data_IF_100181175167
#
_entry.id   IF_100181175167
#
_cell.length_a   1.000
_cell.length_b   1.000
_cell.length_c   1.000
_cell.angle_alpha   90.00
_cell.angle_beta   90.00
_cell.angle_gamma   90.00
#
_symmetry.space_group_name_H-M   'P 1'
#
loop_
_entity.id
_entity.type
_entity.pdbx_description
1 polymer ?
#
# COMPACT_ATOMS: atom_id res chain seq x y z
N UNK A 1 13.84 7.38 -22.39
CA UNK A 1 13.42 8.42 -21.72
C UNK A 1 12.55 8.14 -20.98
N UNK A 2 12.96 8.50 -19.46
CA UNK A 2 11.77 7.51 -18.69
C UNK A 2 10.96 9.07 -18.26
N UNK A 3 9.92 8.67 -18.21
CA UNK A 3 9.04 9.51 -17.78
C UNK A 3 8.83 9.61 -16.24
N UNK A 4 8.55 10.81 -15.51
CA UNK A 4 8.34 10.63 -13.85
C UNK A 4 7.14 11.97 -13.69
N UNK A 5 6.42 10.99 -12.80
CA UNK A 5 5.22 11.22 -12.32
C UNK A 5 5.63 11.46 -10.84
N UNK A 6 5.50 13.07 -10.82
CA UNK A 6 5.54 13.66 -9.40
C UNK A 6 4.14 14.01 -8.64
N UNK A 7 3.17 14.17 -9.26
CA UNK A 7 1.89 14.79 -8.83
C UNK A 7 0.96 13.12 -7.86
N UNK A 8 0.76 13.58 -7.21
CA UNK A 8 -0.06 12.40 -6.15
C UNK A 8 -1.79 12.37 -6.96
N UNK A 9 -2.38 14.41 -7.07
CA UNK A 9 -3.11 14.32 -6.80
C UNK A 9 -4.24 13.60 -6.06
N UNK A 10 -3.90 14.11 -4.35
CA UNK A 10 -4.98 13.77 -3.81
C UNK A 10 -5.91 13.99 -3.46
N UNK A 11 -6.73 13.60 -3.46
CA UNK A 11 -8.43 13.97 -3.94
C UNK A 11 -8.74 14.17 -2.33
N UNK A 12 -8.50 14.13 -1.03
CA UNK A 12 -8.44 14.06 0.27
C UNK A 12 -7.41 14.43 1.01
N UNK A 13 -7.86 15.23 2.23
CA UNK A 13 -6.85 15.45 3.44
C UNK A 13 -6.23 14.10 4.05
N UNK A 14 -5.15 14.24 3.71
CA UNK A 14 -4.48 13.13 4.17
C UNK A 14 -3.30 13.62 5.39
N UNK A 15 -2.43 12.21 6.06
CA UNK A 15 -1.58 12.90 6.69
C UNK A 15 -0.35 11.70 6.92
N UNK A 16 0.72 12.11 6.29
CA UNK A 16 1.92 10.72 7.06
C UNK A 16 1.66 10.79 8.10
N UNK A 17 1.98 9.60 8.83
CA UNK A 17 2.08 9.12 10.84
C UNK A 17 2.63 8.23 11.27
N UNK A 18 2.65 7.71 12.51
CA UNK A 18 3.48 6.55 12.76
C UNK A 18 2.40 5.28 12.60
N UNK A 19 2.85 4.44 12.21
CA UNK A 19 2.34 3.27 12.55
C UNK A 19 3.05 1.97 12.81
N UNK A 20 2.19 1.15 12.79
CA UNK A 20 2.78 -0.27 13.75
C UNK A 20 4.36 -0.71 12.78
N UNK A 21 4.50 -0.28 11.33
CA UNK A 21 5.40 -0.95 10.58
C UNK A 21 6.82 0.58 10.29
N UNK A 22 6.64 1.63 11.10
CA UNK A 22 6.98 2.58 10.83
C UNK A 22 6.22 3.89 10.45
N UNK A 23 6.05 3.92 9.04
CA UNK A 23 4.84 5.37 8.36
C UNK A 23 3.57 4.24 8.14
N UNK A 24 2.39 5.42 7.87
CA UNK A 24 1.45 5.02 7.70
C UNK A 24 0.88 6.06 6.95
N UNK A 25 -0.14 6.10 5.79
CA UNK A 25 -0.99 7.64 5.54
C UNK A 25 -2.47 7.24 5.90
N UNK A 26 -2.88 8.82 6.68
CA UNK A 26 -3.96 8.94 7.33
C UNK A 26 -5.21 9.62 6.72
N UNK A 27 -6.76 9.40 7.19
CA UNK A 27 -7.76 9.71 6.57
C UNK A 27 -7.45 11.15 7.85
N UNK A 28 -7.36 12.26 6.74
CA UNK A 28 -7.73 13.41 8.01
C UNK A 28 -8.89 14.45 7.93
N UNK A 29 -10.20 13.60 6.81
CA UNK A 29 -11.50 13.65 6.45
C UNK A 29 -11.97 12.44 6.19
N UNK A 30 -13.59 12.46 6.47
CA UNK A 30 -13.99 11.26 5.74
C UNK A 30 -13.78 10.95 4.35
N UNK A 31 -13.72 9.57 3.80
CA UNK A 31 -13.51 9.24 2.72
C UNK A 31 -14.89 8.57 2.27
N UNK A 32 -15.90 8.75 1.25
CA UNK A 32 -16.66 7.78 1.13
C UNK A 32 -16.58 6.55 0.55
N UNK A 33 -17.06 5.48 0.40
CA UNK A 33 -17.04 4.49 -0.70
C UNK A 33 -16.83 4.68 -2.11
N UNK A 34 -15.75 3.97 -2.74
CA UNK A 34 -15.41 4.08 -4.39
C UNK A 34 -15.25 5.60 -4.54
N UNK A 35 -14.09 6.64 -3.72
CA UNK A 35 -13.79 7.34 -4.48
C UNK A 35 -12.14 7.28 -4.61
N UNK A 36 -11.61 7.84 -5.84
CA UNK A 36 -10.21 7.87 -5.78
C UNK A 36 -9.43 9.08 -4.65
N UNK A 37 -8.54 8.14 -4.22
CA UNK A 37 -8.00 9.05 -2.56
C UNK A 37 -7.05 9.80 -2.85
N UNK A 38 -6.09 8.62 -4.10
CA UNK A 38 -4.13 9.12 -4.22
C UNK A 38 -3.92 8.68 -5.35
N UNK A 39 -3.03 8.65 -6.32
CA UNK A 39 -2.23 7.96 -7.34
C UNK A 39 -1.02 7.90 -6.97
N UNK A 40 -0.47 6.43 -6.88
CA UNK A 40 0.36 5.81 -6.59
C UNK A 40 1.52 6.82 -7.80
N UNK A 41 2.57 7.25 -7.55
CA UNK A 41 3.42 8.21 -8.70
C UNK A 41 4.94 7.50 -8.54
N UNK A 42 5.42 7.92 -9.34
CA UNK A 42 7.26 7.53 -9.47
C UNK A 42 7.82 8.03 -10.67
N UNK A 43 8.80 6.99 -10.81
CA UNK A 43 9.49 7.10 -12.29
C UNK A 43 8.50 5.55 -13.00
N UNK A 44 8.12 5.98 -14.45
CA UNK A 44 7.81 4.91 -15.18
C UNK A 44 9.06 3.93 -15.44
N UNK A 45 8.92 2.62 -15.39
CA UNK A 45 9.75 2.06 -16.04
C UNK A 45 9.43 1.29 -17.26
N UNK A 46 10.11 0.42 -18.33
CA UNK A 46 9.35 0.28 -19.17
C UNK A 46 10.01 -0.98 -19.32
N UNK A 47 10.60 -1.60 -18.26
CA UNK A 47 11.07 -3.20 -18.37
C UNK A 47 12.41 -3.57 -19.40
N UNK A 48 13.09 -2.09 -19.08
CA UNK A 48 14.44 -2.68 -19.82
C UNK A 48 15.55 -3.30 -19.16
N UNK A 49 16.12 -3.95 -19.59
CA UNK A 49 16.84 -4.73 -18.65
C UNK A 49 18.15 -3.58 -17.47
N UNK A 50 18.30 -2.36 -17.87
CA UNK A 50 18.61 -1.26 -17.30
C UNK A 50 18.05 -0.56 -16.41
N UNK A 51 16.56 -1.03 -16.22
CA UNK A 51 15.71 -0.26 -15.32
C UNK A 51 15.66 -0.97 -13.92
N UNK A 52 17.26 -1.72 -13.72
CA UNK A 52 17.13 -2.29 -12.09
C UNK A 52 16.85 -1.34 -10.71
N UNK A 53 16.11 -2.15 -9.78
CA UNK A 53 15.78 -1.51 -8.93
C UNK A 53 15.58 -2.57 -7.61
N UNK A 54 15.29 -1.82 -6.32
CA UNK A 54 15.47 -2.85 -5.22
C UNK A 54 13.61 -3.94 -5.23
N UNK A 55 12.92 -3.47 -5.79
CA UNK A 55 11.70 -3.85 -5.69
C UNK A 55 10.68 -3.48 -4.85
N UNK A 56 11.28 -3.00 -4.03
CA UNK A 56 10.18 -2.60 -2.49
C UNK A 56 9.17 -1.69 -2.94
N UNK A 57 9.18 -1.01 -3.75
CA UNK A 57 8.16 0.20 -4.42
C UNK A 57 7.85 0.29 -6.05
N UNK A 58 7.83 -0.78 -6.23
CA UNK A 58 7.50 -1.40 -7.67
C UNK A 58 6.36 -1.76 -7.52
N UNK A 59 5.45 -0.88 -8.29
CA UNK A 59 3.87 -1.25 -8.94
C UNK A 59 4.13 -1.24 -10.01
N UNK A 60 3.56 -3.01 -10.71
CA UNK A 60 2.78 -2.96 -11.83
C UNK A 60 2.17 -2.54 -12.43
N UNK A 61 2.09 -1.87 -13.58
CA UNK A 61 0.64 -1.33 -14.77
C UNK A 61 0.10 -2.13 -15.44
N UNK A 62 1.31 -2.88 -16.59
CA UNK A 62 1.11 -4.15 -17.45
C UNK A 62 2.27 -4.81 -17.82
N UNK A 63 2.40 -5.24 -18.64
CA UNK A 63 3.29 -6.55 -19.11
C UNK A 63 4.72 -5.42 -19.72
N UNK A 64 4.15 -4.01 -19.95
CA UNK A 64 5.48 -3.53 -20.53
C UNK A 64 5.64 -1.96 -19.29
N UNK A 65 4.56 -1.95 -18.78
CA UNK A 65 5.25 -0.65 -17.69
C UNK A 65 4.88 -1.19 -16.46
N UNK A 66 6.07 -0.73 -15.37
CA UNK A 66 5.96 -0.38 -13.94
C UNK A 66 6.38 0.96 -13.49
N UNK A 67 5.68 1.43 -12.22
CA UNK A 67 5.83 2.41 -11.27
C UNK A 67 6.90 2.22 -10.56
N UNK A 68 8.01 2.88 -10.20
CA UNK A 68 9.01 2.72 -8.80
C UNK A 68 8.27 3.65 -8.03
N UNK A 69 7.83 3.70 -7.20
CA UNK A 69 7.31 4.48 -5.88
C UNK A 69 7.98 5.38 -5.32
N UNK A 70 9.30 5.01 -5.16
CA UNK A 70 10.58 4.82 -3.83
C UNK A 70 10.50 6.22 -4.00
N UNK A 71 10.65 7.24 -4.52
CA UNK A 71 10.77 8.78 -4.31
C UNK A 71 9.66 9.34 -3.63
N UNK A 72 10.38 10.11 -2.79
CA UNK A 72 10.03 10.57 -1.39
C UNK A 72 8.51 11.68 -1.71
N UNK A 73 8.51 12.28 -3.04
CA UNK A 73 7.08 12.80 -3.65
C UNK A 73 6.01 12.52 -3.51
N UNK A 74 6.38 10.74 -4.19
CA UNK A 74 5.20 9.82 -3.71
C UNK A 74 4.58 9.47 -2.23
N UNK A 75 3.78 10.24 -2.26
CA UNK A 75 3.37 10.16 -0.55
C UNK A 75 2.16 8.62 -0.39
N UNK A 76 1.86 7.86 -1.77
CA UNK A 76 1.19 7.21 -1.59
C UNK A 76 2.24 5.68 -0.96
N UNK A 77 3.15 5.99 -1.29
CA UNK A 77 4.46 4.93 -1.09
C UNK A 77 4.18 4.99 0.80
N UNK A 78 3.70 5.54 1.77
CA UNK A 78 3.43 5.41 2.89
C UNK A 78 2.30 4.54 2.71
N UNK A 79 1.73 4.13 2.66
CA UNK A 79 0.24 3.17 2.35
C UNK A 79 0.47 1.98 3.06
N UNK A 80 0.22 1.16 3.73
CA UNK A 80 0.66 -0.27 4.37
C UNK A 80 0.03 -1.26 3.50
N UNK A 81 -0.02 -2.16 4.22
CA UNK A 81 -0.38 -3.40 3.32
C UNK A 81 -1.17 -3.80 4.64
N UNK A 82 -2.43 -4.46 4.22
CA UNK A 82 -3.50 -5.05 4.68
C UNK A 82 -4.10 -6.15 3.82
N UNK A 83 -4.50 -7.12 4.95
CA UNK A 83 -5.15 -8.43 4.25
C UNK A 83 -6.85 -8.27 4.21
N UNK A 84 -7.07 -7.03 4.97
CA UNK A 84 -7.94 -6.65 5.42
C UNK A 84 -8.34 -4.95 5.31
N UNK A 85 -8.02 -4.72 3.59
CA UNK A 85 -7.66 -3.22 3.19
C UNK A 85 -9.05 -2.82 3.31
N UNK A 86 -9.10 -1.31 3.53
CA UNK A 86 -9.90 -0.03 3.19
C UNK A 86 -10.17 0.39 1.94
N UNK A 87 -8.83 0.57 1.18
CA UNK A 87 -8.95 0.68 -0.28
C UNK A 87 -8.06 -0.70 -1.17
N UNK A 88 -8.07 -0.19 -2.45
CA UNK A 88 -7.77 -0.78 -3.56
C UNK A 88 -6.95 -0.04 -4.48
N UNK A 89 -6.28 -0.65 -5.68
CA UNK A 89 -5.44 -0.03 -6.25
C UNK A 89 -6.03 -0.31 -7.69
N UNK A 90 -6.11 0.71 -8.37
CA UNK A 90 -7.38 0.68 -9.88
C UNK A 90 -6.61 1.50 -11.02
N UNK A 91 -5.65 0.64 -11.75
CA UNK A 91 -5.03 1.09 -13.14
C UNK A 91 -6.13 1.61 -14.20
N UNK A 92 -5.84 3.39 -14.62
CA UNK A 92 -6.89 3.65 -15.42
C UNK A 92 -5.97 4.28 -16.44
N UNK A 93 -5.44 3.89 -17.89
CA UNK A 93 -5.03 5.04 -18.37
C UNK A 93 -3.41 5.10 -18.48
N UNK A 94 -2.91 3.71 -17.49
CA UNK A 94 -1.75 3.89 -17.02
C UNK A 94 -1.11 4.38 -16.22
N UNK A 95 -2.51 5.31 -15.18
CA UNK A 95 -2.08 5.41 -14.15
C UNK A 95 -2.91 4.74 -12.91
N UNK A 96 -1.67 4.87 -11.95
CA UNK A 96 -2.27 3.82 -10.55
C UNK A 96 -3.41 4.59 -9.85
N UNK A 97 -4.68 4.50 -9.20
CA UNK A 97 -4.89 5.11 -7.84
C UNK A 97 -5.45 4.44 -7.18
N UNK A 98 -5.36 4.92 -5.91
CA UNK A 98 -5.99 4.30 -4.57
C UNK A 98 -7.27 4.39 -4.46
N UNK A 99 -8.31 3.49 -4.57
CA UNK A 99 -9.52 3.95 -4.02
C UNK A 99 -10.08 3.50 -2.87
N UNK A 100 -11.17 4.25 -2.54
CA UNK A 100 -11.54 3.40 -1.44
C UNK A 100 -12.44 2.18 -1.49
N UNK A 101 -12.43 0.81 -0.84
CA UNK A 101 -13.09 -0.05 -1.01
C UNK A 101 -14.49 0.30 0.42
N UNK A 102 -14.47 1.11 1.20
CA UNK A 102 -15.22 1.03 2.15
C UNK A 102 -15.59 2.69 2.35
N UNK A 103 -16.58 2.99 2.87
CA UNK A 103 -16.16 4.49 3.38
C UNK A 103 -14.86 4.33 5.22
N UNK A 104 -14.27 5.45 4.96
CA UNK A 104 -13.00 5.57 5.71
C UNK A 104 -13.44 6.56 6.42
N UNK A 105 -12.80 6.27 7.99
CA UNK A 105 -13.48 7.14 8.75
C UNK A 105 -12.28 8.21 8.78
N UNK A 106 -12.42 10.11 9.37
CA UNK A 106 -11.36 10.36 9.74
C UNK A 106 -10.63 9.85 10.69
N UNK A 107 -9.16 9.70 10.58
CA UNK A 107 -7.81 8.98 11.76
C UNK A 107 -7.86 7.57 11.08
N UNK A 108 -8.21 7.60 9.83
CA UNK A 108 -7.99 5.75 9.86
C UNK A 108 -7.21 5.79 9.24
N UNK A 109 -6.08 4.66 9.06
CA UNK A 109 -5.26 4.31 8.40
C UNK A 109 -5.61 3.88 6.85
N UNK A 110 -5.02 4.60 5.90
CA UNK A 110 -5.33 3.85 4.54
C UNK A 110 -4.37 2.69 4.34
N UNK A 111 -5.24 1.52 3.79
CA UNK A 111 -4.30 0.08 3.91
C UNK A 111 -4.98 -0.16 2.59
N UNK A 112 -3.72 -1.14 1.67
CA UNK A 112 -4.71 -1.77 0.69
C UNK A 112 -3.94 -3.20 0.55
N UNK A 113 -4.09 -3.97 -0.14
CA UNK A 113 -3.70 -5.36 -0.44
C UNK A 113 -2.60 -5.23 -1.49
N UNK A 114 -1.18 -5.06 -0.96
CA UNK A 114 -0.10 -5.45 -2.07
C UNK A 114 -0.01 -6.76 -2.97
N UNK A 115 -0.97 -7.40 -3.11
CA UNK A 115 -0.97 -8.33 -3.95
C UNK A 115 0.13 -9.76 -3.43
N UNK A 116 -0.15 -11.00 -3.84
CA UNK A 116 0.30 -12.47 -3.23
C UNK A 116 1.96 -12.52 -3.66
N UNK A 117 2.03 -11.74 -4.57
CA UNK A 117 3.42 -12.01 -5.17
C UNK A 117 4.36 -11.17 -4.67
N UNK A 118 4.28 -10.12 -3.89
CA UNK A 118 4.65 -8.90 -3.12
C UNK A 118 4.57 -9.40 -1.84
N UNK A 119 3.53 -9.95 -1.37
CA UNK A 119 2.98 -10.48 0.12
C UNK A 119 4.13 -11.44 0.63
N UNK A 120 4.37 -12.15 -0.86
CA UNK A 120 5.11 -13.72 -0.37
C UNK A 120 6.53 -13.32 -0.41
N UNK A 121 6.79 -12.43 -1.46
CA UNK A 121 8.26 -12.33 -1.61
C UNK A 121 8.67 -11.27 -0.60
N UNK A 122 8.46 -10.08 0.30
CA UNK A 122 8.36 -9.22 1.40
C UNK A 122 8.02 -9.11 2.51
N UNK A 123 6.98 -9.24 2.63
CA UNK A 123 5.70 -9.66 3.35
C UNK A 123 5.92 -11.03 4.79
N UNK A 124 5.71 -11.97 4.02
CA UNK A 124 5.47 -13.19 4.61
C UNK A 124 7.03 -13.53 5.66
N UNK A 125 8.09 -13.16 5.00
CA UNK A 125 9.24 -13.65 5.34
C UNK A 125 9.33 -12.82 6.77
N UNK A 126 9.06 -11.64 6.92
CA UNK A 126 9.14 -10.82 7.88
C UNK A 126 8.38 -10.62 9.12
N UNK A 127 6.85 -11.59 8.63
CA UNK A 127 6.10 -11.69 9.29
C UNK A 127 4.92 -10.59 8.86
N UNK A 128 3.48 -10.75 8.22
CA UNK A 128 2.70 -9.49 7.99
C UNK A 128 1.71 -9.51 9.35
N UNK A 129 1.89 -7.81 9.77
CA UNK A 129 1.71 -7.18 10.91
C UNK A 129 0.33 -6.18 10.60
N UNK A 130 -0.21 -6.57 9.48
CA UNK A 130 -1.67 -5.64 9.19
C UNK A 130 -2.72 -6.33 10.61
N UNK A 131 -4.08 -5.93 10.62
CA UNK A 131 -4.78 -6.15 11.64
C UNK A 131 -5.45 -7.65 11.59
N UNK A 132 -5.50 -8.19 10.49
CA UNK A 132 -5.78 -9.29 10.33
C UNK A 132 -4.87 -10.69 10.87
N UNK A 133 -3.84 -10.01 10.50
CA UNK A 133 -2.60 -11.30 10.77
C UNK A 133 -2.00 -10.72 12.27
N UNK A 134 -2.21 -9.72 13.21
CA UNK A 134 -1.85 -9.58 14.53
C UNK A 134 -2.77 -10.43 15.14
N UNK A 135 -4.36 -10.08 14.76
CA UNK A 135 -5.28 -10.55 15.62
C UNK A 135 -5.09 -12.10 15.28
N UNK A 136 -5.02 -12.88 14.53
CA UNK A 136 -4.55 -14.37 14.43
C UNK A 136 -3.51 -14.63 15.41
N UNK A 137 -2.23 -13.90 15.32
CA UNK A 137 -1.14 -13.91 15.75
C UNK A 137 -1.24 -14.08 17.91
N UNK A 138 -2.30 -12.80 18.25
CA UNK A 138 -2.57 -12.87 19.76
C UNK A 138 -3.52 -14.24 19.91
N UNK A 139 -4.55 -14.74 19.03
CA UNK A 139 -5.79 -15.65 19.57
C UNK A 139 -4.22 -17.09 19.44
N UNK A 140 -4.02 -17.05 18.68
CA UNK A 140 -2.56 -18.16 18.26
C UNK A 140 -1.37 -18.37 20.01
N UNK A 141 -1.09 -16.96 20.03
CA UNK A 141 -0.26 -17.00 21.72
C UNK A 141 -1.24 -17.24 22.88
N UNK A 142 -2.79 -16.51 22.91
CA UNK A 142 -3.68 -17.22 23.77
C UNK A 142 -3.78 -18.88 23.48
N UNK A 143 -3.72 -19.31 22.70
CA UNK A 143 -4.03 -20.92 22.73
C UNK A 143 -2.73 -21.45 23.06
N UNK A 144 -1.23 -21.64 22.92
CA UNK A 144 -0.65 -21.70 23.16
C UNK A 144 -0.25 -21.39 24.46
N UNK A 145 -0.37 -20.39 25.18
CA UNK A 145 -0.44 -20.47 26.64
C UNK A 145 -1.34 -20.89 27.33
N UNK A 146 -2.44 -22.00 26.52
CA UNK A 146 -3.11 -22.74 27.49
C UNK A 146 -3.02 -23.91 27.10
N UNK A 147 -2.17 -24.14 26.41
CA UNK A 147 -1.99 -25.43 25.55
C UNK A 147 -0.74 -26.19 26.34
N UNK A 148 0.16 -25.46 27.00
CA UNK A 148 1.00 -25.55 27.33
C UNK A 148 1.43 -25.43 29.25
N UNK A 149 0.07 -25.22 29.78
CA UNK A 149 -0.89 -25.41 30.52
C UNK A 149 -1.15 -26.51 31.11
#
# INVERSE_FOLDING_TARGET
MIELRKETNAQFKLKVGRSKTGFGLYAMESIPKGKKIIEYVGRVLTNEPDDATNGLYIFNINKHLDVDGAPRFNTARYINHSCRPNAESDTVKDHIWIKSRRNIMLGEEITYDYGREYFNEYIKPKGCKCEKHLAISKNAKVHEGRSKE
#
